data_IF_946160604425
#
_entry.id   IF_946160604425
#
_cell.length_a   1.000
_cell.length_b   1.000
_cell.length_c   1.000
_cell.angle_alpha   90.00
_cell.angle_beta   90.00
_cell.angle_gamma   90.00
#
_symmetry.space_group_name_H-M   'P 1'
#
loop_
_entity.id
_entity.type
_entity.pdbx_description
1 polymer ?
#
# COMPACT_ATOMS: atom_id res chain seq x y z
N UNK A 1 9.50 7.85 26.15
CA UNK A 1 9.27 6.64 25.45
C UNK A 1 8.37 7.18 23.88
N UNK A 2 9.05 6.63 23.17
CA UNK A 2 8.21 7.08 21.57
C UNK A 2 6.88 6.58 21.61
N UNK A 3 6.13 6.98 21.22
CA UNK A 3 4.79 7.06 20.90
C UNK A 3 4.33 6.37 20.17
N UNK A 4 3.75 4.76 19.95
CA UNK A 4 3.01 3.77 18.98
C UNK A 4 1.59 3.66 19.02
N UNK A 5 1.47 2.83 17.91
CA UNK A 5 0.08 2.85 17.33
C UNK A 5 -0.97 2.76 18.39
N UNK A 6 -0.25 1.56 19.85
CA UNK A 6 -1.35 1.91 21.36
C UNK A 6 -1.53 2.51 22.00
N UNK A 7 -0.71 3.85 21.87
CA UNK A 7 -0.85 5.18 22.43
C UNK A 7 -1.74 6.19 22.19
N UNK A 8 -2.35 6.60 23.48
CA UNK A 8 -3.38 7.69 23.68
C UNK A 8 -3.11 8.79 23.32
N UNK A 9 -2.76 9.01 21.84
CA UNK A 9 -2.35 10.51 21.66
C UNK A 9 -3.38 11.20 21.23
N UNK A 10 -3.56 12.56 20.95
CA UNK A 10 -3.67 13.75 20.47
C UNK A 10 -3.56 13.22 18.54
N UNK A 11 -4.68 13.08 17.86
CA UNK A 11 -4.29 12.41 16.41
C UNK A 11 -3.90 13.64 15.34
N UNK A 12 -4.51 15.12 16.05
CA UNK A 12 -4.12 16.25 15.39
C UNK A 12 -2.45 16.57 15.05
N UNK A 13 -2.25 16.63 16.94
CA UNK A 13 -0.23 16.71 16.86
C UNK A 13 0.75 15.53 16.95
N UNK A 14 -0.50 13.90 17.04
CA UNK A 14 0.68 12.66 16.95
C UNK A 14 2.22 12.23 16.12
N UNK A 15 1.85 13.17 15.14
CA UNK A 15 3.41 13.20 13.92
C UNK A 15 3.22 15.14 13.70
N UNK A 16 4.17 15.36 13.15
CA UNK A 16 5.05 16.66 13.10
C UNK A 16 3.92 17.13 11.70
N UNK A 17 3.69 18.53 11.51
CA UNK A 17 2.91 18.78 10.07
C UNK A 17 4.21 18.54 9.13
N UNK A 18 4.37 18.07 8.35
CA UNK A 18 4.76 17.92 7.13
C UNK A 18 5.06 19.34 6.41
N UNK A 19 6.03 19.73 6.41
CA UNK A 19 6.25 21.09 5.47
C UNK A 19 7.22 20.44 4.39
N UNK A 20 6.75 19.61 3.15
CA UNK A 20 7.91 19.36 2.25
C UNK A 20 8.64 20.15 1.87
N UNK A 21 10.39 19.83 1.53
CA UNK A 21 11.15 20.46 0.80
C UNK A 21 10.55 20.06 -0.77
N UNK A 22 10.50 21.43 -1.34
CA UNK A 22 9.86 20.79 -2.96
C UNK A 22 10.55 20.00 -3.56
N UNK A 23 10.94 19.05 -3.59
CA UNK A 23 11.92 17.74 -3.60
C UNK A 23 11.16 17.04 -4.89
N UNK A 24 11.07 17.30 -6.44
CA UNK A 24 10.91 16.81 -6.86
C UNK A 24 12.13 15.05 -6.99
N UNK A 25 11.47 14.06 -7.46
CA UNK A 25 12.37 12.96 -8.16
C UNK A 25 12.16 12.35 -9.24
N UNK A 26 13.02 11.94 -9.80
CA UNK A 26 12.45 11.05 -11.03
C UNK A 26 11.73 9.61 -10.57
N UNK A 27 10.62 9.18 -11.33
CA UNK A 27 9.96 7.96 -10.93
C UNK A 27 10.79 6.92 -10.94
N UNK A 28 11.19 5.93 -9.95
CA UNK A 28 9.51 5.63 -9.29
C UNK A 28 10.09 6.28 -8.21
N UNK A 29 11.10 6.96 -7.82
CA UNK A 29 11.91 7.84 -6.21
C UNK A 29 11.77 7.04 -5.03
N UNK A 30 12.98 7.69 -4.56
CA UNK A 30 12.90 6.58 -3.16
C UNK A 30 12.63 7.42 -1.93
N UNK A 31 12.32 6.94 -1.20
CA UNK A 31 12.10 6.72 0.47
C UNK A 31 12.88 7.60 1.02
N UNK A 32 14.35 6.67 0.89
CA UNK A 32 15.46 7.47 1.05
C UNK A 32 15.75 9.12 1.38
N UNK A 33 15.47 9.16 -0.22
CA UNK A 33 15.54 10.99 0.02
C UNK A 33 14.32 11.63 -0.16
N UNK A 34 13.51 10.91 0.44
CA UNK A 34 12.18 11.71 0.89
C UNK A 34 12.44 12.85 1.95
N UNK A 35 12.32 14.46 2.00
CA UNK A 35 12.22 15.43 3.42
C UNK A 35 10.93 16.09 3.65
N UNK A 36 10.74 16.20 4.92
CA UNK A 36 11.23 14.82 5.62
C UNK A 36 11.22 13.98 5.49
N UNK A 37 11.98 13.16 6.21
CA UNK A 37 11.71 11.30 6.33
C UNK A 37 10.08 11.12 6.48
N UNK A 38 9.72 10.25 5.44
CA UNK A 38 8.60 9.08 5.97
C UNK A 38 8.52 8.42 7.75
N UNK A 39 7.21 8.21 8.19
CA UNK A 39 7.35 7.42 9.40
C UNK A 39 6.65 6.03 9.06
N UNK A 40 7.54 5.14 9.00
CA UNK A 40 7.18 3.57 8.60
C UNK A 40 6.29 2.52 9.69
N UNK A 41 6.65 3.11 10.62
CA UNK A 41 7.01 2.53 11.77
C UNK A 41 8.20 1.55 12.52
N UNK A 42 9.25 2.00 11.76
CA UNK A 42 10.57 1.59 12.33
C UNK A 42 10.97 1.58 13.67
N UNK A 43 10.26 2.50 14.45
CA UNK A 43 10.44 2.73 16.04
C UNK A 43 8.95 3.12 16.72
N UNK A 44 7.87 3.34 15.94
CA UNK A 44 7.13 3.64 16.30
C UNK A 44 5.36 2.84 16.30
N UNK A 45 5.96 1.18 15.83
CA UNK A 45 5.14 0.63 15.29
C UNK A 45 5.28 -0.81 16.28
N UNK A 46 4.62 -1.12 16.89
CA UNK A 46 4.61 -2.32 18.41
C UNK A 46 3.80 -3.54 18.24
N UNK A 47 4.31 -4.35 17.41
CA UNK A 47 3.34 -5.90 17.22
C UNK A 47 2.86 -6.80 18.51
N UNK A 48 1.68 -7.09 18.48
CA UNK A 48 1.07 -7.87 19.36
C UNK A 48 0.88 -9.13 19.27
N UNK A 49 1.21 -9.69 17.57
CA UNK A 49 1.59 -11.27 17.49
C UNK A 49 0.25 -11.45 16.57
N UNK A 50 -0.39 -10.60 16.05
CA UNK A 50 -1.76 -11.01 15.43
C UNK A 50 -1.44 -11.83 14.15
N UNK A 51 -0.70 -12.19 13.58
CA UNK A 51 -0.20 -12.70 12.27
C UNK A 51 0.81 -13.83 12.25
N UNK A 52 0.91 -14.07 13.54
CA UNK A 52 2.16 -15.22 13.82
C UNK A 52 1.70 -16.19 13.06
N UNK A 53 3.07 -17.09 12.35
CA UNK A 53 2.90 -18.05 11.14
C UNK A 53 2.60 -17.72 10.11
N UNK A 54 1.90 -16.33 9.59
CA UNK A 54 1.18 -16.08 8.39
C UNK A 54 2.50 -15.54 7.55
N UNK A 55 2.26 -15.86 6.06
CA UNK A 55 3.09 -15.85 5.48
C UNK A 55 2.40 -14.33 3.79
N UNK A 56 2.54 -13.35 3.70
CA UNK A 56 2.53 -12.26 3.18
C UNK A 56 3.39 -11.87 1.84
N UNK A 57 2.68 -11.95 0.80
CA UNK A 57 3.29 -10.87 -0.68
C UNK A 57 2.60 -9.61 -0.62
N UNK A 58 3.36 -8.60 -0.86
CA UNK A 58 3.31 -6.94 0.00
C UNK A 58 3.68 -6.94 -2.08
N UNK A 59 3.19 -5.77 -2.60
CA UNK A 59 3.51 -5.00 -4.13
C UNK A 59 3.65 -3.70 -3.56
N UNK A 60 5.05 -3.37 -3.70
CA UNK A 60 5.38 -2.09 -3.92
C UNK A 60 5.64 -2.31 -2.28
N UNK A 61 6.60 -3.13 -1.91
CA UNK A 61 6.68 -2.82 -0.40
C UNK A 61 8.05 -2.16 0.23
N UNK A 62 8.84 -2.05 -0.72
CA UNK A 62 9.74 -0.85 -0.80
C UNK A 62 9.79 0.38 0.48
N UNK A 63 8.88 1.24 -0.02
CA UNK A 63 8.51 2.16 0.12
C UNK A 63 7.04 3.01 0.98
N UNK A 64 6.55 3.91 1.43
CA UNK A 64 5.03 4.29 1.87
C UNK A 64 4.74 3.29 2.52
N UNK A 65 3.54 3.37 1.96
CA UNK A 65 1.97 2.64 2.77
C UNK A 65 2.84 0.80 2.77
N UNK A 66 3.14 0.61 1.23
CA UNK A 66 3.46 -1.17 1.18
C UNK A 66 5.01 -0.93 2.58
N UNK A 67 5.59 -0.47 2.24
CA UNK A 67 6.92 -0.61 3.71
C UNK A 67 6.35 -0.48 4.98
N UNK A 68 5.34 0.14 5.49
CA UNK A 68 5.01 0.29 6.54
C UNK A 68 4.32 -1.07 7.15
N UNK A 69 3.18 -1.47 6.05
CA UNK A 69 2.50 -3.26 6.32
C UNK A 69 3.47 -3.75 6.26
N UNK A 70 4.71 -4.01 5.73
CA UNK A 70 5.48 -4.72 5.71
C UNK A 70 6.38 -5.28 7.01
N UNK A 71 6.53 -4.18 7.64
CA UNK A 71 7.73 -3.90 9.14
C UNK A 71 6.40 -4.04 10.29
N UNK A 72 4.96 -3.84 9.69
CA UNK A 72 3.69 -4.17 10.71
C UNK A 72 3.50 -5.84 10.88
N UNK A 73 3.34 -6.11 9.24
CA UNK A 73 3.02 -7.54 9.25
C UNK A 73 4.05 -8.05 9.99
N UNK A 74 5.60 -7.78 9.79
CA UNK A 74 6.70 -8.73 10.52
C UNK A 74 6.80 -8.64 11.33
N UNK A 75 6.52 -7.12 12.86
CA UNK A 75 6.14 -7.62 13.80
C UNK A 75 4.89 -8.04 14.58
N UNK A 76 3.88 -7.85 13.94
CA UNK A 76 3.01 -9.32 14.25
C UNK A 76 2.88 -10.48 13.64
N UNK A 77 4.37 -11.34 13.26
CA UNK A 77 4.34 -12.54 13.26
C UNK A 77 4.77 -13.31 11.84
N UNK A 78 4.60 -12.25 11.07
CA UNK A 78 3.62 -12.58 9.85
C UNK A 78 5.47 -13.24 8.74
N UNK A 79 5.57 -13.60 7.76
CA UNK A 79 6.74 -13.69 6.97
C UNK A 79 6.09 -13.13 6.02
N UNK A 80 7.95 -11.86 4.79
CA UNK A 80 6.77 -11.50 4.39
C UNK A 80 7.80 -11.38 3.00
N UNK A 81 7.35 -11.78 1.90
CA UNK A 81 7.61 -11.63 0.13
C UNK A 81 7.16 -9.80 -0.26
N UNK A 82 8.34 -9.11 -0.88
CA UNK A 82 8.37 -7.81 -0.76
C UNK A 82 8.47 -7.61 -2.39
N UNK A 83 7.50 -7.26 -3.77
CA UNK A 83 8.26 -6.32 -4.07
C UNK A 83 7.98 -5.33 -5.01
N UNK A 84 9.01 -4.92 -5.57
CA UNK A 84 9.34 -3.29 -5.79
C UNK A 84 10.19 -3.30 -7.07
N UNK A 85 10.20 -2.25 -7.79
CA UNK A 85 11.27 -2.12 -8.56
C UNK A 85 12.61 -2.18 -8.65
N UNK A 86 13.32 -2.61 -9.44
CA UNK A 86 15.48 -2.85 -9.19
C UNK A 86 15.66 -1.73 -8.53
N UNK A 87 15.63 -0.38 -9.29
CA UNK A 87 16.37 0.67 -9.02
C UNK A 87 15.64 1.05 -7.60
N UNK A 88 15.03 0.88 -6.47
CA UNK A 88 14.22 1.01 -5.12
C UNK A 88 14.75 -0.43 -4.46
N UNK A 89 16.36 -1.17 -4.70
CA UNK A 89 16.61 -1.96 -4.40
C UNK A 89 17.35 -1.15 -2.98
N UNK A 90 17.59 -0.34 -2.31
CA UNK A 90 17.94 0.51 -1.28
C UNK A 90 17.36 0.33 -0.22
N UNK A 91 16.32 1.14 -0.20
CA UNK A 91 15.10 1.15 0.32
C UNK A 91 14.14 -0.18 0.71
N UNK A 92 14.11 -1.25 -0.46
CA UNK A 92 13.35 -2.74 -0.06
C UNK A 92 14.98 -3.08 0.63
N UNK A 93 16.03 -3.10 0.86
CA UNK A 93 16.79 -3.94 1.70
C UNK A 93 17.05 -3.29 2.94
N UNK A 94 16.58 -1.93 3.26
CA UNK A 94 16.56 -1.32 4.53
C UNK A 94 14.84 -1.73 4.88
N UNK A 95 14.12 -1.99 4.24
CA UNK A 95 12.94 -3.19 4.99
C UNK A 95 12.85 -4.26 5.12
N UNK A 96 13.83 -5.19 4.19
CA UNK A 96 13.71 -6.18 4.80
C UNK A 96 15.06 -6.66 6.31
N UNK A 97 15.82 -6.01 6.21
CA UNK A 97 16.61 -5.88 7.18
C UNK A 97 15.63 -5.63 8.39
N UNK A 98 14.62 -4.54 8.59
CA UNK A 98 13.88 -4.60 9.79
C UNK A 98 12.81 -5.89 10.25
N UNK A 99 12.53 -6.21 8.74
CA UNK A 99 11.65 -8.02 9.03
C UNK A 99 12.77 -8.98 9.67
N UNK A 100 13.77 -9.19 8.98
CA UNK A 100 14.70 -9.86 9.63
C UNK A 100 14.97 -10.07 11.00
N UNK A 101 15.54 -8.75 11.59
CA UNK A 101 15.57 -8.31 12.90
C UNK A 101 14.18 -8.77 13.64
N UNK A 102 13.55 -8.64 13.35
CA UNK A 102 11.96 -9.39 13.71
C UNK A 102 11.93 -10.82 13.79
N UNK A 103 12.85 -11.63 13.38
CA UNK A 103 13.40 -13.21 13.05
C UNK A 103 12.26 -13.52 12.39
N UNK A 104 12.13 -12.74 11.10
CA UNK A 104 10.85 -12.86 10.37
C UNK A 104 11.47 -13.00 8.78
N UNK A 105 11.04 -14.09 7.75
CA UNK A 105 11.37 -14.35 6.66
C UNK A 105 11.54 -13.32 6.05
N UNK A 106 12.38 -12.51 4.99
CA UNK A 106 12.12 -11.40 3.41
C UNK A 106 12.71 -11.82 2.56
N UNK A 107 11.74 -12.42 1.73
CA UNK A 107 11.96 -12.61 0.65
C UNK A 107 11.77 -11.50 -0.49
N UNK A 108 12.75 -10.84 -0.79
CA UNK A 108 13.11 -9.69 -1.95
C UNK A 108 13.35 -10.01 -3.60
N UNK A 109 12.44 -9.43 -4.52
CA UNK A 109 11.21 -9.55 -5.85
C UNK A 109 11.26 -8.59 -6.53
N UNK A 110 12.13 -8.40 -6.86
CA UNK A 110 12.65 -7.25 -7.97
C UNK A 110 11.94 -7.49 -9.02
N UNK A 111 11.30 -6.25 -9.62
CA UNK A 111 10.84 -6.14 -10.81
C UNK A 111 9.36 -5.62 -11.55
N UNK A 112 9.24 -5.34 -12.56
CA UNK A 112 8.10 -4.40 -13.17
C UNK A 112 7.01 -5.45 -13.11
N UNK A 113 5.41 -5.01 -12.64
CA UNK A 113 4.46 -5.50 -12.34
C UNK A 113 3.55 -5.36 -13.60
N UNK A 114 4.05 -4.62 -14.69
CA UNK A 114 3.28 -4.07 -15.66
C UNK A 114 3.44 -5.32 -16.90
N UNK A 115 4.45 -6.04 -16.55
CA UNK A 115 4.86 -7.27 -17.02
C UNK A 115 4.32 -8.74 -16.52
N UNK A 116 2.71 -9.18 -17.74
CA UNK A 116 2.61 -10.35 -16.94
C UNK A 116 3.38 -11.45 -16.47
N UNK A 117 4.47 -11.79 -17.52
CA UNK A 117 5.40 -13.03 -16.84
C UNK A 117 5.71 -12.93 -16.07
N UNK A 118 6.15 -11.65 -15.42
CA UNK A 118 7.12 -10.92 -14.25
C UNK A 118 6.12 -11.79 -13.18
N UNK A 119 4.72 -11.15 -12.93
CA UNK A 119 3.54 -11.18 -12.35
C UNK A 119 3.65 -12.69 -11.72
N UNK A 120 3.68 -13.64 -12.83
CA UNK A 120 3.42 -15.04 -12.89
C UNK A 120 4.76 -15.73 -12.00
N UNK A 121 5.76 -15.45 -12.03
CA UNK A 121 7.09 -16.24 -11.90
C UNK A 121 7.20 -15.28 -10.30
N UNK A 122 6.88 -13.64 -10.24
CA UNK A 122 6.63 -13.54 -8.63
C UNK A 122 5.71 -13.95 -7.61
N UNK A 123 4.54 -14.19 -7.88
CA UNK A 123 3.76 -15.40 -7.11
C UNK A 123 4.66 -16.87 -6.98
N UNK A 124 5.21 -17.41 -7.58
CA UNK A 124 5.94 -18.48 -7.27
C UNK A 124 6.63 -18.10 -6.68
N UNK A 125 7.87 -17.72 -7.17
CA UNK A 125 9.05 -17.07 -5.94
C UNK A 125 8.37 -16.89 -4.92
N UNK A 126 7.54 -15.46 -4.51
CA UNK A 126 7.07 -15.68 -3.27
C UNK A 126 6.24 -16.81 -2.47
N UNK A 127 5.80 -17.85 -3.19
CA UNK A 127 4.65 -18.94 -2.62
C UNK A 127 6.23 -19.88 -2.20
N UNK A 128 7.38 -20.02 -3.19
CA UNK A 128 8.65 -21.15 -3.01
C UNK A 128 9.47 -20.48 -1.65
N UNK A 129 9.87 -18.93 -1.53
CA UNK A 129 10.33 -18.68 -0.29
C UNK A 129 10.03 -18.86 1.09
N UNK A 130 8.60 -18.49 0.68
CA UNK A 130 7.86 -18.46 2.18
C UNK A 130 7.00 -19.65 2.77
N UNK A 131 7.45 -21.19 1.86
CA UNK A 131 6.69 -22.23 1.75
C UNK A 131 5.01 -22.01 1.96
N UNK A 132 4.46 -21.33 1.30
CA UNK A 132 3.29 -21.12 1.00
C UNK A 132 2.91 -19.19 0.59
N UNK A 133 1.47 -19.21 0.78
CA UNK A 133 0.93 -17.49 0.65
C UNK A 133 -0.71 -18.10 1.18
N UNK A 134 -0.73 -17.17 2.45
CA UNK A 134 -1.72 -16.54 3.29
C UNK A 134 -2.56 -15.49 3.30
N UNK A 135 -1.76 -14.26 2.96
CA UNK A 135 -2.25 -12.94 2.68
C UNK A 135 -1.50 -12.26 1.36
N UNK A 136 -2.18 -11.89 0.34
CA UNK A 136 -1.98 -10.71 -0.56
C UNK A 136 -2.86 -9.56 -0.34
N UNK A 137 -1.63 -8.45 -0.72
CA UNK A 137 -1.41 -7.42 -0.24
C UNK A 137 -1.41 -6.28 -1.84
N UNK A 138 -2.35 -6.16 -2.67
CA UNK A 138 -1.99 -5.32 -4.14
C UNK A 138 -1.65 -3.58 -3.31
N UNK A 139 -0.74 -3.32 -3.47
CA UNK A 139 -0.55 -2.17 -2.69
C UNK A 139 -0.01 -1.14 -3.78
N UNK A 140 1.48 -1.59 -4.83
CA UNK A 140 1.96 -0.82 -5.19
C UNK A 140 0.65 -0.08 -6.59
N UNK A 141 1.29 1.05 -6.65
CA UNK A 141 0.39 2.07 -7.87
C UNK A 141 1.16 3.10 -8.49
N UNK A 142 0.84 3.53 -9.69
CA UNK A 142 1.67 4.43 -10.16
C UNK A 142 0.59 5.78 -10.74
N UNK A 143 0.79 7.15 -10.33
CA UNK A 143 0.00 7.94 -10.66
C UNK A 143 0.74 9.21 -10.86
N UNK A 144 0.59 10.09 -12.00
CA UNK A 144 0.98 11.08 -12.41
C UNK A 144 -0.12 12.82 -12.62
N UNK A 145 0.10 13.47 -12.33
CA UNK A 145 -1.01 14.36 -12.33
C UNK A 145 -0.83 14.94 -13.87
N UNK A 146 -1.51 15.97 -14.27
CA UNK A 146 -1.92 16.37 -15.84
C UNK A 146 -2.46 17.82 -15.17
N UNK A 147 -2.60 18.56 -15.93
CA UNK A 147 -3.25 19.88 -15.71
C UNK A 147 -4.90 20.01 -16.09
N UNK A 148 -4.90 19.36 -17.12
CA UNK A 148 -5.95 19.23 -18.23
C UNK A 148 -6.37 18.30 -18.48
N UNK A 149 -7.38 17.46 -18.65
CA UNK A 149 -7.46 15.63 -19.21
C UNK A 149 -7.31 15.55 -20.86
N UNK A 150 -6.73 17.19 -21.53
CA UNK A 150 -6.17 16.66 -23.00
C UNK A 150 -4.72 17.03 -22.90
N UNK A 151 -4.27 16.64 -21.80
CA UNK A 151 -3.25 16.80 -21.61
C UNK A 151 -2.36 15.17 -21.08
N UNK A 152 -3.43 14.60 -20.45
CA UNK A 152 -3.00 13.08 -19.99
C UNK A 152 -2.33 12.29 -21.47
N UNK A 153 -1.35 12.07 -21.44
CA UNK A 153 -0.19 11.33 -22.22
C UNK A 153 -1.11 9.77 -22.06
N UNK A 154 -0.84 9.82 -22.98
CA UNK A 154 -1.41 7.79 -23.56
C UNK A 154 -0.34 7.10 -22.99
N UNK A 155 1.11 7.27 -22.88
CA UNK A 155 1.72 6.51 -21.89
C UNK A 155 2.17 6.31 -20.43
N UNK A 156 1.52 7.14 -19.99
CA UNK A 156 0.94 7.54 -18.89
C UNK A 156 0.02 6.74 -18.46
N UNK A 157 -0.96 6.95 -19.28
CA UNK A 157 -2.57 6.30 -18.72
C UNK A 157 -2.30 5.07 -19.11
N UNK A 158 -1.23 4.17 -20.18
CA UNK A 158 -1.56 2.67 -20.09
C UNK A 158 -0.65 2.12 -18.52
N UNK A 159 0.39 3.41 -18.76
CA UNK A 159 0.97 2.74 -17.37
C UNK A 159 0.25 2.91 -16.01
N UNK A 160 -0.42 3.60 -15.60
CA UNK A 160 -1.17 3.80 -14.61
C UNK A 160 -2.47 2.72 -14.92
N UNK A 161 -2.78 2.22 -16.08
CA UNK A 161 -3.75 0.79 -15.92
C UNK A 161 -3.20 -0.36 -15.88
N UNK A 162 -2.15 -0.74 -16.12
CA UNK A 162 -1.18 -1.81 -15.86
C UNK A 162 -1.16 -1.77 -14.58
N UNK A 163 -0.37 -0.62 -14.59
CA UNK A 163 0.47 -0.93 -12.73
C UNK A 163 -0.99 -0.95 -11.87
N UNK A 164 -1.84 -0.33 -11.93
CA UNK A 164 -3.02 -0.16 -11.03
C UNK A 164 -4.16 -1.27 -11.13
N UNK A 165 -4.48 -1.90 -12.33
CA UNK A 165 -5.30 -2.55 -12.67
C UNK A 165 -5.06 -3.82 -13.23
N UNK A 166 -4.37 -4.22 -14.36
CA UNK A 166 -3.74 -4.98 -14.89
C UNK A 166 -3.19 -6.23 -13.79
N UNK A 167 -1.93 -5.45 -13.31
CA UNK A 167 -1.08 -6.10 -12.57
C UNK A 167 -1.80 -7.06 -11.31
N UNK A 168 -2.88 -6.33 -10.89
CA UNK A 168 -4.03 -6.38 -9.59
C UNK A 168 -4.56 -7.81 -10.18
N UNK A 169 -5.20 -7.78 -10.97
CA UNK A 169 -5.67 -8.81 -11.64
C UNK A 169 -4.73 -10.15 -12.14
N UNK A 170 -3.83 -9.90 -12.53
CA UNK A 170 -2.72 -11.34 -12.80
C UNK A 170 -2.39 -11.76 -11.46
N UNK A 171 -1.70 -10.56 -10.72
CA UNK A 171 -1.15 -11.50 -9.68
C UNK A 171 -2.66 -11.88 -8.63
N UNK A 172 -3.46 -11.66 -8.46
CA UNK A 172 -4.51 -12.03 -7.48
C UNK A 172 -4.88 -13.43 -8.76
N UNK A 173 -5.47 -13.29 -9.91
CA UNK A 173 -5.64 -14.53 -10.04
C UNK A 173 -4.58 -16.01 -10.28
N UNK A 174 -3.31 -15.47 -10.12
CA UNK A 174 -2.00 -16.62 -9.86
C UNK A 174 -1.93 -17.20 -8.74
N UNK A 175 -2.16 -16.11 -7.86
CA UNK A 175 -2.34 -15.74 -6.00
C UNK A 175 -3.13 -17.19 -5.87
N UNK A 176 -4.45 -17.44 -6.23
CA UNK A 176 -5.82 -17.97 -5.77
C UNK A 176 -5.67 -19.55 -5.97
N UNK A 177 -4.24 -20.09 -6.44
CA UNK A 177 -4.33 -21.61 -6.49
C UNK A 177 -3.79 -21.78 -5.40
N UNK A 178 -2.50 -21.00 -4.37
CA UNK A 178 -2.24 -20.99 -3.67
C UNK A 178 -2.89 -20.43 -1.80
N UNK A 179 -4.07 -19.71 -2.01
CA UNK A 179 -4.73 -18.90 -1.10
C UNK A 179 -5.65 -19.91 -1.00
N UNK A 180 -5.80 -20.66 0.72
CA UNK A 180 -6.91 -22.07 1.44
C UNK A 180 -7.54 -20.56 2.40
N UNK A 181 -8.45 -21.82 2.46
CA UNK A 181 -9.79 -20.97 3.72
C UNK A 181 -8.53 -20.47 4.51
N UNK A 182 -9.19 -19.34 5.52
CA UNK A 182 -8.65 -18.62 6.12
C UNK A 182 -7.96 -17.54 5.67
N UNK A 183 -7.50 -17.32 4.48
CA UNK A 183 -6.56 -16.71 3.74
C UNK A 183 -7.55 -15.14 3.13
N UNK A 184 -6.57 -14.21 2.82
CA UNK A 184 -7.40 -13.02 2.83
C UNK A 184 -6.23 -11.82 1.71
N UNK A 185 -7.18 -10.99 0.65
CA UNK A 185 -6.65 -10.55 0.05
C UNK A 185 -7.03 -8.98 0.68
N UNK A 186 -6.16 -7.66 0.28
CA UNK A 186 -5.99 -6.46 0.70
C UNK A 186 -5.73 -5.77 -0.67
N UNK A 187 -6.61 -4.95 -0.36
CA UNK A 187 -6.29 -3.74 -2.22
C UNK A 187 -6.33 -2.67 -1.28
N UNK A 188 -4.99 -1.87 -2.41
CA UNK A 188 -5.09 -0.61 -1.87
C UNK A 188 -5.85 0.31 -3.05
N UNK A 189 -6.68 0.86 -2.41
CA UNK A 189 -7.36 1.81 -2.87
C UNK A 189 -6.96 3.51 -2.52
N UNK A 190 -8.06 4.35 -2.58
CA UNK A 190 -7.55 5.90 -2.11
C UNK A 190 -9.04 6.43 -2.01
N UNK A 191 -9.04 7.48 -1.16
CA UNK A 191 -10.55 8.27 -1.53
C UNK A 191 -10.63 9.00 -2.77
N UNK A 192 -9.68 9.21 -3.71
CA UNK A 192 -10.00 9.54 -4.76
C UNK A 192 -10.88 8.35 -5.92
N UNK A 193 -11.18 7.06 -5.44
CA UNK A 193 -12.10 6.04 -5.35
C UNK A 193 -12.95 6.51 -5.22
N UNK A 194 -13.76 7.81 -4.60
CA UNK A 194 -14.73 8.27 -3.98
C UNK A 194 -15.23 9.84 -4.33
N UNK A 195 -14.34 10.37 -4.22
CA UNK A 195 -13.97 11.65 -4.53
C UNK A 195 -12.78 12.54 -5.35
N UNK A 196 -13.06 12.09 -7.08
CA UNK A 196 -12.12 11.83 -7.81
C UNK A 196 -11.49 13.29 -7.94
N UNK A 197 -10.20 13.50 -7.79
CA UNK A 197 -9.77 14.96 -8.72
C UNK A 197 -9.51 14.86 -10.45
N UNK A 198 -9.41 16.28 -10.68
CA UNK A 198 -9.73 15.94 -12.42
C UNK A 198 -8.59 15.89 -12.61
N UNK A 199 -7.31 16.47 -11.41
CA UNK A 199 -5.99 16.42 -12.15
C UNK A 199 -5.28 14.92 -12.43
N UNK A 200 -5.70 14.17 -12.05
CA UNK A 200 -5.45 12.47 -11.67
C UNK A 200 -6.44 11.61 -12.15
N UNK A 201 -6.94 11.95 -12.97
CA UNK A 201 -8.58 11.02 -13.74
C UNK A 201 -8.24 9.32 -13.42
N UNK A 202 -7.22 9.34 -14.76
CA UNK A 202 -6.67 8.13 -14.75
C UNK A 202 -6.03 7.44 -13.66
N UNK A 203 -5.90 7.77 -12.66
CA UNK A 203 -5.34 7.13 -11.13
C UNK A 203 -7.03 7.46 -10.51
N UNK A 204 -7.53 7.89 -10.86
CA UNK A 204 -9.09 7.95 -9.54
C UNK A 204 -9.52 7.24 -10.36
N UNK A 205 -9.49 6.91 -12.10
CA UNK A 205 -10.76 5.65 -12.12
C UNK A 205 -10.31 4.03 -12.29
N UNK A 206 -8.66 3.79 -11.85
CA UNK A 206 -8.27 3.39 -11.10
C UNK A 206 -9.06 2.50 -10.23
N UNK A 207 -8.75 3.19 -9.02
CA UNK A 207 -9.41 3.09 -8.00
C UNK A 207 -10.83 3.26 -7.38
N UNK A 208 -11.47 3.50 -8.38
CA UNK A 208 -12.97 3.45 -8.65
C UNK A 208 -13.19 1.84 -8.73
N UNK A 209 -12.32 1.51 -10.10
CA UNK A 209 -12.54 -0.38 -10.27
C UNK A 209 -11.78 -1.03 -9.25
N UNK A 210 -10.94 -0.71 -8.69
CA UNK A 210 -10.39 -1.37 -7.47
C UNK A 210 -11.60 -1.69 -6.47
N UNK A 211 -12.18 -0.73 -5.66
CA UNK A 211 -13.55 -0.77 -5.08
C UNK A 211 -14.57 -1.52 -5.64
N UNK A 212 -14.82 -1.52 -6.81
CA UNK A 212 -15.31 -2.77 -7.62
C UNK A 212 -15.10 -4.17 -7.69
N UNK A 213 -13.97 -4.43 -8.06
CA UNK A 213 -12.97 -5.50 -7.76
C UNK A 213 -13.11 -5.97 -6.58
N UNK A 214 -12.88 -5.38 -5.50
CA UNK A 214 -12.76 -5.64 -4.39
C UNK A 214 -13.95 -6.48 -3.88
N UNK A 215 -15.11 -5.78 -4.08
CA UNK A 215 -16.12 -6.08 -3.84
C UNK A 215 -17.04 -7.64 -4.32
N UNK A 216 -16.72 -7.59 -5.97
CA UNK A 216 -16.92 -8.58 -6.67
C UNK A 216 -16.31 -10.14 -6.72
N UNK A 217 -14.70 -9.96 -6.54
CA UNK A 217 -14.18 -10.68 -5.99
C UNK A 217 -14.50 -11.66 -4.40
N UNK A 218 -14.89 -10.49 -3.89
CA UNK A 218 -14.88 -10.84 -1.98
C UNK A 218 -16.53 -11.77 -2.37
N UNK A 219 -17.72 -11.41 -3.25
CA UNK A 219 -18.57 -12.21 -3.18
C UNK A 219 -18.32 -13.72 -4.00
N UNK A 220 -17.40 -13.69 -4.61
CA UNK A 220 -17.15 -14.94 -5.79
C UNK A 220 -16.02 -15.90 -4.86
N UNK A 221 -15.09 -15.08 -3.55
CA UNK A 221 -14.30 -15.84 -3.15
C UNK A 221 -14.59 -16.17 -1.66
N UNK A 222 -16.13 -15.69 -0.87
CA UNK A 222 -16.66 -16.09 0.28
C UNK A 222 -16.71 -17.55 0.61
N UNK A 223 -17.51 -17.96 -0.62
CA UNK A 223 -17.42 -19.29 -0.02
C UNK A 223 -16.66 -20.05 0.36
N UNK A 224 -15.26 -19.81 0.05
CA UNK A 224 -13.96 -20.92 -0.78
C UNK A 224 -13.76 -20.06 0.65
N UNK A 225 -14.01 -19.26 1.77
CA UNK A 225 -13.00 -19.35 3.14
C UNK A 225 -12.38 -17.72 2.75
N UNK A 226 -12.35 -17.26 1.93
CA UNK A 226 -11.18 -16.48 1.47
C UNK A 226 -12.17 -14.71 1.90
N UNK A 227 -11.31 -13.81 2.34
CA UNK A 227 -11.89 -12.67 2.51
C UNK A 227 -10.96 -11.60 1.98
N UNK A 228 -11.90 -11.03 0.62
CA UNK A 228 -11.14 -9.76 0.16
C UNK A 228 -11.85 -8.14 0.60
N UNK A 229 -10.73 -7.31 0.98
CA UNK A 229 -11.07 -6.11 1.27
C UNK A 229 -10.18 -5.39 0.65
N UNK A 230 -10.19 -3.86 1.59
CA UNK A 230 -9.63 -2.94 0.75
C UNK A 230 -9.45 -1.91 1.63
N UNK A 231 -8.16 -1.09 1.93
CA UNK A 231 -8.31 0.16 2.43
C UNK A 231 -8.34 1.38 1.01
N UNK A 232 -8.44 2.53 2.06
CA UNK A 232 -8.74 3.85 1.09
C UNK A 232 -7.83 5.12 1.86
N UNK A 233 -6.83 4.66 1.80
CA UNK A 233 -5.84 6.01 1.87
C UNK A 233 -6.46 7.38 1.72
N UNK A 234 -6.16 8.58 2.67
CA UNK A 234 -6.04 9.73 2.48
C UNK A 234 -4.88 10.23 1.99
N UNK A 235 -4.50 11.36 2.14
CA UNK A 235 -3.15 12.28 2.10
C UNK A 235 -1.95 11.50 3.09
N UNK A 236 -1.14 10.78 2.37
CA UNK A 236 -0.05 10.17 3.00
C UNK A 236 1.28 10.42 1.92
N UNK A 237 2.50 11.12 3.02
CA UNK A 237 3.80 11.03 2.88
C UNK A 237 4.62 10.30 2.42
N UNK A 238 4.52 9.85 1.00
CA UNK A 238 5.37 8.69 0.48
C UNK A 238 5.81 9.62 -1.07
N UNK A 239 6.95 8.75 -1.49
CA UNK A 239 7.50 9.14 -2.83
C UNK A 239 6.97 9.14 -4.09
N UNK A 240 5.13 8.78 -4.26
CA UNK A 240 4.55 8.59 -4.83
C UNK A 240 4.19 10.29 -5.44
N UNK A 241 4.02 10.79 -4.19
CA UNK A 241 3.90 12.60 -4.12
C UNK A 241 4.89 13.41 -4.96
N UNK A 242 6.06 12.94 -4.40
CA UNK A 242 7.32 13.89 -5.42
C UNK A 242 7.92 13.59 -6.78
N UNK A 243 7.09 12.14 -7.15
CA UNK A 243 7.37 11.80 -8.55
C UNK A 243 6.19 12.35 -9.57
N UNK A 244 6.27 13.30 -9.87
CA UNK A 244 4.62 13.77 -10.95
C UNK A 244 3.29 13.59 -9.81
N UNK A 245 3.24 13.22 -8.63
CA UNK A 245 2.19 12.59 -8.06
C UNK A 245 0.96 14.16 -7.41
N UNK A 246 1.84 14.99 -7.52
CA UNK A 246 0.99 15.77 -7.48
C UNK A 246 1.86 17.06 -7.74
N UNK A 247 1.08 18.02 -8.58
CA UNK A 247 2.09 19.43 -8.76
C UNK A 247 2.84 19.96 -7.55
N UNK A 248 3.93 20.48 -7.96
CA UNK A 248 5.08 20.93 -6.59
C UNK A 248 4.34 22.20 -5.60
N UNK A 249 3.74 23.20 -6.37
CA UNK A 249 3.32 23.83 -5.76
C UNK A 249 1.65 23.95 -4.80
N UNK A 250 1.48 22.36 -4.93
CA UNK A 250 0.43 21.54 -4.37
C UNK A 250 1.12 20.84 -2.65
N UNK A 251 2.50 20.10 -3.06
CA UNK A 251 2.83 19.80 -2.38
C UNK A 251 3.23 20.71 -0.70
N UNK A 252 3.43 21.68 -0.55
CA UNK A 252 3.44 22.69 0.72
C UNK A 252 2.08 22.44 1.21
N UNK A 253 0.94 22.14 0.78
CA UNK A 253 -0.65 22.09 1.15
C UNK A 253 -0.92 21.09 1.62
N UNK A 254 -0.30 20.44 0.97
CA UNK A 254 -1.20 18.61 1.19
C UNK A 254 -1.14 18.01 2.37
N UNK A 255 -2.06 17.52 2.42
CA UNK A 255 -3.26 16.71 3.53
C UNK A 255 -3.62 18.17 4.46
N UNK A 256 -3.37 19.09 4.41
CA UNK A 256 -4.27 20.38 5.07
C UNK A 256 -5.80 20.63 4.91
N UNK A 257 -6.16 19.90 3.55
CA UNK A 257 -7.39 19.47 3.59
C UNK A 257 -8.08 18.69 4.12
N UNK A 258 -7.27 17.46 4.90
CA UNK A 258 -8.12 16.84 5.91
C UNK A 258 -8.75 17.25 6.79
N UNK A 259 -9.91 16.54 7.84
CA UNK A 259 -10.03 17.09 9.16
C UNK A 259 -9.19 17.21 10.21
N UNK A 260 -8.28 16.40 10.00
CA UNK A 260 -7.14 16.61 11.16
C UNK A 260 -5.94 17.65 10.28
N UNK A 261 -6.23 18.34 9.16
CA UNK A 261 -4.92 19.80 9.04
C UNK A 261 -3.53 19.24 8.74
N UNK A 262 -3.32 17.66 8.39
CA UNK A 262 -1.99 17.04 8.11
C UNK A 262 -1.91 16.16 7.30
N UNK A 263 -1.25 15.48 6.46
CA UNK A 263 -0.48 14.39 5.81
C UNK A 263 -0.92 13.55 7.13
N UNK A 264 -1.55 12.44 6.75
CA UNK A 264 -0.72 11.10 7.39
C UNK A 264 0.69 10.20 6.96
N UNK A 265 1.18 10.03 7.99
CA UNK A 265 2.31 8.93 7.87
C UNK A 265 2.21 7.88 7.46
N UNK A 266 2.92 6.78 6.75
CA UNK A 266 2.53 5.37 6.22
C UNK A 266 2.14 4.21 6.99
N UNK A 267 3.11 4.72 8.33
CA UNK A 267 2.68 3.99 10.01
C UNK A 267 1.18 4.11 10.30
N UNK A 268 0.47 4.88 10.20
CA UNK A 268 -0.88 5.29 10.79
C UNK A 268 -1.83 4.44 9.16
N UNK A 269 -1.30 4.06 8.16
CA UNK A 269 -2.44 2.96 7.57
C UNK A 269 -2.16 1.37 7.68
N UNK A 270 -1.02 1.61 8.12
CA UNK A 270 -0.57 0.07 8.67
C UNK A 270 -1.76 -0.92 9.74
N UNK A 271 -2.19 -0.86 10.64
CA UNK A 271 -2.83 -0.74 11.61
C UNK A 271 -4.56 -1.36 11.07
N UNK A 272 -4.87 -0.46 9.52
CA UNK A 272 -5.96 -1.08 9.36
C UNK A 272 -5.82 -2.14 8.10
N UNK A 273 -4.48 -2.41 7.70
CA UNK A 273 -3.93 -3.54 7.13
C UNK A 273 -3.85 -5.00 8.02
N UNK A 274 -3.04 -4.42 9.31
CA UNK A 274 -3.11 -5.50 10.35
C UNK A 274 -4.31 -6.21 10.39
N UNK A 275 -5.21 -5.58 10.57
CA UNK A 275 -6.89 -6.02 11.17
C UNK A 275 -7.54 -6.67 9.96
N UNK A 276 -7.72 -6.55 8.83
CA UNK A 276 -7.96 -7.00 7.59
C UNK A 276 -6.76 -7.79 7.51
N UNK A 277 -5.95 -8.05 7.98
CA UNK A 277 -4.96 -9.84 7.61
C UNK A 277 -5.57 -10.55 8.80
N UNK A 278 -6.09 -9.80 9.85
CA UNK A 278 -6.08 -11.02 11.13
C UNK A 278 -7.32 -11.77 11.10
N UNK A 279 -7.82 -12.61 12.15
CA UNK A 279 -8.84 -13.13 12.37
C UNK A 279 -9.71 -12.21 13.20
N UNK A 280 -9.39 -10.89 13.55
CA UNK A 280 -10.22 -9.97 14.11
C UNK A 280 -11.30 -9.57 12.85
N UNK A 281 -11.10 -9.37 11.74
CA UNK A 281 -12.30 -8.92 10.64
C UNK A 281 -12.73 -10.17 10.01
N UNK A 282 -12.82 -11.48 10.76
CA UNK A 282 -13.49 -12.74 9.98
C UNK A 282 -15.23 -12.31 9.78
N UNK A 283 -15.65 -11.60 9.99
CA UNK A 283 -16.86 -10.90 9.61
C UNK A 283 -16.77 -10.08 8.42
N UNK A 284 -15.70 -9.23 8.01
CA UNK A 284 -14.87 -8.09 7.34
C UNK A 284 -15.08 -8.49 5.96
N UNK A 285 -16.03 -8.68 5.11
CA UNK A 285 -16.45 -9.03 3.37
C UNK A 285 -16.88 -7.78 2.58
N UNK A 286 -15.80 -7.91 1.97
CA UNK A 286 -15.96 -7.06 0.31
C UNK A 286 -16.14 -5.12 1.19
N UNK A 287 -15.70 -4.89 2.10
CA UNK A 287 -15.34 -3.71 2.84
C UNK A 287 -14.18 -2.64 2.02
N UNK A 288 -14.14 -1.58 2.37
CA UNK A 288 -12.78 -0.60 1.92
C UNK A 288 -13.05 0.21 3.38
N UNK A 289 -12.08 0.03 4.54
CA UNK A 289 -11.80 0.87 4.95
C UNK A 289 -11.00 2.07 4.63
N UNK A 290 -11.63 3.38 5.38
CA UNK A 290 -11.60 4.69 5.16
C UNK A 290 -10.05 5.22 6.08
N UNK A 291 -8.97 5.50 5.66
CA UNK A 291 -7.92 5.58 6.51
C UNK A 291 -7.29 7.16 5.94
N UNK A 292 -8.49 7.92 6.21
CA UNK A 292 -8.09 9.06 5.07
C UNK A 292 -8.20 10.49 6.04
N UNK A 293 -8.13 11.02 7.04
CA UNK A 293 -8.09 11.70 7.84
C UNK A 293 -9.29 12.84 8.06
N UNK A 294 -11.03 12.31 7.83
CA UNK A 294 -11.58 12.78 7.66
C UNK A 294 -12.34 13.04 6.56
N UNK A 295 -11.36 12.67 5.26
CA UNK A 295 -11.85 13.04 3.78
C UNK A 295 -13.37 12.64 3.58
N UNK A 296 -14.62 13.57 2.96
CA UNK A 296 -15.44 13.32 2.49
C UNK A 296 -15.53 11.96 1.38
N UNK A 297 -16.35 10.67 2.24
CA UNK A 297 -16.36 9.74 1.42
C UNK A 297 -17.57 9.32 1.73
N UNK A 298 -18.48 8.52 1.07
CA UNK A 298 -19.88 8.39 1.04
C UNK A 298 -20.29 7.06 2.23
#
# INVERSE_FOLDING_TARGET
>A
MSSDQLTFDNPVTRHAHIVPEVSWQPFPGLDAKLTPRADHGETTYRGTGRLVGRRALITGADSGVGAAVAIAFAREGADVAMNYLPAEQEDADAIAALIRAEGRTAVLIPGDITDREFCQGMVQQAVEGLGGLDILVNNAAYQVYHETFAELDEDNLDQTIRTNLYAMFWITRDALEHLGPGSTIINSTSVQGYNPSPMIINYATTKFGINGFTKALAHDLAPRGIRVNAVAPGPVWTPLQVTDGQPPEKLEGFGSSSWLGRTSQPVEQAPAYVFLASPESSFVVGEVINVNGGANVP
#
